data_IF_433996203179
#
_entry.id   IF_433996203179
#
_cell.length_a   1.000
_cell.length_b   1.000
_cell.length_c   1.000
_cell.angle_alpha   90.00
_cell.angle_beta   90.00
_cell.angle_gamma   90.00
#
_symmetry.space_group_name_H-M   'P 1'
#
loop_
_entity.id
_entity.type
_entity.pdbx_description
1 polymer ?
#
# COMPACT_ATOMS: atom_id res chain seq x y z
N UNK A 1 37.14 14.21 16.68
CA UNK A 1 35.96 14.24 17.21
C UNK A 1 35.00 13.51 16.83
N UNK A 2 35.15 13.38 15.16
CA UNK A 2 34.09 12.41 14.52
C UNK A 2 33.97 10.87 14.77
N UNK A 3 34.19 9.73 15.96
CA UNK A 3 34.49 8.91 16.22
C UNK A 3 32.83 8.68 16.53
N UNK A 4 32.36 9.27 17.15
CA UNK A 4 30.80 9.18 17.91
C UNK A 4 29.66 9.15 17.36
N UNK A 5 29.86 9.48 16.10
CA UNK A 5 28.62 9.10 14.86
C UNK A 5 28.69 8.51 13.94
N UNK A 6 30.12 7.97 13.78
CA UNK A 6 30.33 6.95 12.39
C UNK A 6 29.63 5.95 13.12
N UNK A 7 29.95 5.16 14.80
CA UNK A 7 29.81 3.89 14.90
C UNK A 7 28.00 3.35 15.14
N UNK A 8 27.32 4.80 15.70
CA UNK A 8 25.57 4.22 15.70
C UNK A 8 25.16 4.14 14.23
N UNK A 9 25.93 5.43 13.19
CA UNK A 9 25.54 5.53 11.40
C UNK A 9 26.06 4.01 10.98
N UNK A 10 26.94 3.35 11.39
CA UNK A 10 27.38 1.94 10.41
C UNK A 10 26.92 0.98 11.00
N UNK A 11 26.33 0.78 12.74
CA UNK A 11 25.39 -0.39 13.12
C UNK A 11 24.31 0.08 12.36
N UNK A 12 23.49 1.33 12.17
CA UNK A 12 22.22 1.64 11.81
C UNK A 12 22.45 0.92 10.30
N UNK A 13 23.34 1.28 9.24
CA UNK A 13 23.25 0.63 7.98
C UNK A 13 23.27 -0.90 8.15
N UNK A 14 24.21 -1.50 8.88
CA UNK A 14 24.03 -2.64 9.17
C UNK A 14 22.68 -3.33 9.75
N UNK A 15 22.32 -2.52 10.77
CA UNK A 15 20.66 -2.85 10.60
C UNK A 15 19.81 -2.91 9.91
N UNK A 16 20.03 -1.88 8.83
CA UNK A 16 19.01 -1.54 7.90
C UNK A 16 19.45 -3.02 6.12
N UNK A 17 20.51 -3.27 6.36
CA UNK A 17 20.87 -4.18 5.60
C UNK A 17 20.74 -5.50 5.85
N UNK A 18 20.46 -5.90 7.44
CA UNK A 18 20.10 -6.88 8.07
C UNK A 18 18.56 -6.63 8.66
N UNK A 19 17.95 -5.94 8.26
CA UNK A 19 16.49 -5.45 8.27
C UNK A 19 15.67 -6.63 8.01
N UNK A 20 15.71 -6.86 6.22
CA UNK A 20 15.25 -8.22 5.73
C UNK A 20 15.18 -9.27 6.62
N UNK A 21 16.25 -9.70 6.94
CA UNK A 21 16.24 -11.07 8.00
C UNK A 21 15.69 -10.95 8.96
N UNK A 22 15.71 -9.86 9.99
CA UNK A 22 15.67 -10.13 11.23
C UNK A 22 14.21 -9.40 11.64
N UNK A 23 13.95 -8.63 10.55
CA UNK A 23 12.04 -8.76 10.57
C UNK A 23 11.26 -9.78 10.42
N UNK A 24 11.92 -10.68 9.18
CA UNK A 24 11.25 -12.06 9.71
C UNK A 24 10.76 -12.63 10.69
N UNK A 25 11.96 -12.73 11.46
CA UNK A 25 12.41 -13.78 12.24
C UNK A 25 11.25 -13.39 13.93
N UNK A 26 11.28 -11.86 14.05
CA UNK A 26 11.09 -11.06 15.23
C UNK A 26 9.41 -10.93 15.15
N UNK A 27 8.34 -10.61 14.03
CA UNK A 27 7.21 -10.57 13.98
C UNK A 27 6.46 -11.45 12.86
N UNK A 28 5.54 -12.35 13.83
CA UNK A 28 4.79 -13.44 13.05
C UNK A 28 3.93 -12.89 12.10
N UNK A 29 3.70 -12.01 11.30
CA UNK A 29 2.40 -10.98 10.76
C UNK A 29 3.37 -11.23 9.16
N UNK A 30 4.85 -11.41 9.15
CA UNK A 30 5.69 -11.22 8.40
C UNK A 30 5.74 -13.32 7.53
N UNK A 31 5.49 -14.22 8.30
CA UNK A 31 5.25 -15.59 7.19
C UNK A 31 3.90 -15.39 6.64
N UNK A 32 2.73 -14.80 7.28
CA UNK A 32 1.73 -14.61 6.54
C UNK A 32 1.92 -13.81 4.68
N UNK A 33 2.57 -13.02 5.01
CA UNK A 33 2.93 -12.18 3.65
C UNK A 33 3.70 -12.70 3.03
N UNK A 34 5.38 -13.47 3.19
CA UNK A 34 6.33 -13.94 2.69
C UNK A 34 5.94 -15.55 2.04
N UNK A 35 4.68 -15.82 2.59
CA UNK A 35 3.60 -16.86 2.22
C UNK A 35 2.83 -16.45 1.39
N UNK A 36 2.17 -15.43 1.22
CA UNK A 36 0.98 -15.13 0.04
C UNK A 36 1.57 -14.43 -0.69
N UNK A 37 2.96 -13.41 -1.36
CA UNK A 37 3.25 -13.31 -2.23
C UNK A 37 3.68 -13.85 -3.69
N UNK A 38 4.80 -14.78 -3.10
CA UNK A 38 5.37 -15.73 -3.65
C UNK A 38 4.01 -16.18 -4.34
N UNK A 39 3.06 -17.35 -3.59
CA UNK A 39 1.93 -17.60 -3.97
C UNK A 39 1.12 -17.05 -5.05
N UNK A 40 1.04 -15.65 -4.40
CA UNK A 40 -0.21 -15.02 -6.05
C UNK A 40 0.82 -14.46 -6.62
N UNK A 41 1.98 -14.29 -6.93
CA UNK A 41 2.85 -14.20 -8.46
C UNK A 41 2.89 -15.47 -8.76
N UNK A 42 3.24 -17.14 -8.35
CA UNK A 42 2.85 -17.71 -9.38
C UNK A 42 1.93 -17.93 -9.78
N UNK A 43 0.95 -17.59 -8.89
CA UNK A 43 -0.54 -17.82 -9.71
C UNK A 43 -0.67 -16.97 -11.13
N UNK A 44 -0.52 -15.63 -10.86
CA UNK A 44 -0.59 -14.77 -11.82
C UNK A 44 0.57 -15.57 -13.03
N UNK A 45 1.25 -16.28 -12.98
CA UNK A 45 2.41 -16.32 -14.36
C UNK A 45 2.51 -17.59 -14.86
N UNK A 46 1.66 -18.64 -14.25
CA UNK A 46 1.51 -20.01 -14.72
C UNK A 46 0.55 -20.37 -15.71
N UNK A 47 0.96 -20.53 -17.48
CA UNK A 47 0.14 -20.66 -18.21
C UNK A 47 -0.64 -21.83 -18.08
N UNK A 48 0.37 -22.89 -18.03
CA UNK A 48 -0.17 -24.16 -17.23
C UNK A 48 -1.71 -24.48 -15.85
N UNK A 49 -1.65 -23.56 -14.95
CA UNK A 49 -2.23 -23.31 -13.51
C UNK A 49 -3.52 -22.79 -14.22
N UNK A 50 -3.49 -21.29 -15.19
CA UNK A 50 -4.79 -20.89 -15.47
C UNK A 50 -5.60 -21.78 -16.65
N UNK A 51 -5.36 -22.54 -17.09
CA UNK A 51 -6.16 -23.73 -16.98
C UNK A 51 -6.96 -24.65 -16.66
N UNK A 52 -6.38 -24.75 -15.17
CA UNK A 52 -7.08 -25.33 -14.31
C UNK A 52 -7.65 -25.00 -13.09
N UNK A 53 -7.65 -23.81 -12.74
CA UNK A 53 -8.38 -23.32 -11.62
C UNK A 53 -8.40 -22.24 -11.78
N UNK A 54 -9.90 -21.98 -12.67
CA UNK A 54 -10.92 -21.07 -13.41
C UNK A 54 -10.42 -19.64 -13.01
N UNK A 55 -10.51 -18.55 -13.76
CA UNK A 55 -10.81 -17.19 -13.97
C UNK A 55 -11.83 -16.44 -12.58
N UNK A 56 -12.31 -17.65 -11.88
CA UNK A 56 -13.72 -17.54 -10.99
C UNK A 56 -12.52 -17.47 -9.53
N UNK A 57 -11.26 -17.90 -9.58
CA UNK A 57 -10.69 -18.20 -8.08
C UNK A 57 -10.46 -16.74 -7.84
N UNK A 58 -9.61 -15.82 -8.23
CA UNK A 58 -8.48 -14.91 -7.95
C UNK A 58 -9.43 -13.97 -7.28
N UNK A 59 -10.19 -13.18 -7.93
CA UNK A 59 -10.92 -12.39 -6.94
C UNK A 59 -12.01 -13.21 -5.97
N UNK A 60 -12.23 -14.34 -5.42
CA UNK A 60 -12.86 -14.97 -4.49
C UNK A 60 -11.72 -15.09 -3.30
N UNK A 61 -10.28 -15.36 -3.96
CA UNK A 61 -9.06 -15.82 -2.94
C UNK A 61 -8.79 -13.96 -2.56
N UNK A 62 -8.96 -12.85 -3.13
CA UNK A 62 -8.31 -11.41 -3.05
C UNK A 62 -9.71 -11.24 -1.71
N UNK A 63 -10.89 -11.65 -2.31
CA UNK A 63 -11.99 -11.64 -1.22
C UNK A 63 -12.19 -11.97 0.01
N UNK A 64 -11.61 -13.36 -0.03
CA UNK A 64 -11.35 -14.19 1.27
C UNK A 64 -9.85 -14.05 2.07
N UNK A 65 -9.01 -13.21 1.13
CA UNK A 65 -7.65 -13.06 2.20
C UNK A 65 -8.16 -11.55 2.80
N UNK A 66 -8.62 -10.61 2.45
CA UNK A 66 -9.27 -9.01 2.98
C UNK A 66 -9.66 -9.33 4.03
N UNK A 67 -10.50 -10.37 3.54
CA UNK A 67 -11.75 -10.65 4.78
C UNK A 67 -11.05 -11.05 5.97
N UNK A 68 -10.34 -11.99 5.70
CA UNK A 68 -9.44 -12.97 6.98
C UNK A 68 -8.65 -12.10 7.40
N UNK A 69 -7.92 -11.10 6.69
CA UNK A 69 -6.81 -10.23 7.25
C UNK A 69 -8.06 -8.72 8.09
N UNK A 70 -8.77 -8.58 7.85
CA UNK A 70 -9.31 -7.57 8.71
C UNK A 70 -10.15 -8.20 9.80
N UNK A 71 -10.67 -9.13 9.53
CA UNK A 71 -11.04 -10.07 10.61
C UNK A 71 -9.81 -10.39 11.92
N UNK A 72 -8.82 -10.57 11.21
CA UNK A 72 -7.31 -11.08 12.30
C UNK A 72 -7.64 -9.78 13.31
N UNK A 73 -7.30 -8.49 12.32
CA UNK A 73 -6.61 -7.58 12.62
C UNK A 73 -7.68 -6.91 14.13
N UNK A 74 -9.34 -6.88 14.06
CA UNK A 74 -10.29 -6.70 14.28
C UNK A 74 -9.92 -7.56 16.00
N UNK A 75 -9.73 -8.67 15.64
CA UNK A 75 -9.36 -9.60 16.75
C UNK A 75 -8.50 -9.11 17.55
N UNK A 76 -7.39 -8.85 16.67
CA UNK A 76 -5.94 -8.44 17.85
C UNK A 76 -6.25 -7.34 18.70
N UNK A 77 -6.75 -5.88 17.58
CA UNK A 77 -7.82 -4.39 18.77
C UNK A 77 -8.40 -5.20 19.57
N UNK A 78 -8.95 -6.05 19.32
CA UNK A 78 -10.42 -6.07 20.68
C UNK A 78 -9.48 -6.98 21.55
N UNK A 79 -8.64 -8.07 21.32
CA UNK A 79 -7.52 -8.83 22.34
C UNK A 79 -6.74 -7.85 22.83
N UNK A 80 -6.36 -6.93 22.20
CA UNK A 80 -5.32 -5.97 22.82
C UNK A 80 -6.10 -4.58 24.02
N UNK A 81 -7.00 -4.48 23.53
CA UNK A 81 -8.07 -3.28 24.04
C UNK A 81 -8.43 -4.28 25.71
N UNK A 82 -8.20 -5.37 25.50
CA UNK A 82 -9.56 -6.01 26.71
C UNK A 82 -8.09 -6.51 28.05
N UNK A 83 -6.92 -6.59 27.31
CA UNK A 83 -5.48 -6.84 27.83
C UNK A 83 -4.65 -5.84 28.62
N UNK A 84 -4.78 -5.01 27.48
CA UNK A 84 -3.92 -3.54 27.55
C UNK A 84 -5.51 -2.36 28.16
N UNK A 85 -5.88 -2.70 27.95
CA UNK A 85 -6.89 -1.09 27.90
C UNK A 85 -6.22 -0.17 26.71
N UNK A 86 -6.64 1.11 26.69
CA UNK A 86 -6.89 2.30 25.49
C UNK A 86 -5.20 2.50 25.12
N UNK A 87 -4.91 2.84 23.53
CA UNK A 87 -4.01 3.25 22.88
C UNK A 87 -3.35 4.25 23.29
N UNK A 88 -4.40 5.23 23.61
CA UNK A 88 -3.97 6.53 23.62
C UNK A 88 -3.62 7.05 25.13
N UNK A 89 -1.70 6.60 25.31
CA UNK A 89 -1.07 6.33 26.45
C UNK A 89 0.58 7.44 26.27
N UNK A 90 0.54 8.49 26.51
CA UNK A 90 2.02 9.33 25.76
C UNK A 90 3.27 8.19 26.53
N UNK A 91 2.92 6.99 26.98
CA UNK A 91 4.34 6.12 27.62
C UNK A 91 4.14 5.18 26.60
N UNK A 92 3.20 5.05 25.51
CA UNK A 92 3.22 4.35 24.78
C UNK A 92 3.61 5.01 22.74
N UNK A 93 3.62 6.41 23.08
CA UNK A 93 4.06 7.15 21.92
C UNK A 93 6.20 6.89 22.02
N UNK A 94 6.57 6.06 22.15
CA UNK A 94 8.05 5.98 22.15
C UNK A 94 8.40 6.72 20.99
N UNK A 95 10.11 7.03 20.27
CA UNK A 95 10.51 7.66 19.23
C UNK A 95 10.00 6.56 17.51
N UNK A 96 10.39 5.36 18.30
CA UNK A 96 9.49 3.82 17.08
C UNK A 96 8.40 4.06 17.05
N UNK A 97 7.35 4.31 17.73
CA UNK A 97 5.93 4.21 17.82
C UNK A 97 5.29 5.29 16.71
N UNK A 98 5.95 6.75 17.20
CA UNK A 98 5.64 7.30 16.44
C UNK A 98 6.02 7.59 15.05
N UNK A 99 7.07 6.97 14.73
CA UNK A 99 7.80 6.66 13.61
C UNK A 99 7.18 5.91 12.47
N UNK A 100 6.73 4.70 13.60
CA UNK A 100 5.86 3.22 12.55
C UNK A 100 4.09 4.38 12.22
N UNK A 101 3.45 4.99 13.37
CA UNK A 101 2.22 6.11 12.71
C UNK A 101 2.55 6.65 11.79
N UNK A 102 3.83 7.73 11.76
CA UNK A 102 4.19 8.38 10.36
C UNK A 102 4.29 7.26 9.33
N UNK A 103 5.05 6.37 9.16
CA UNK A 103 4.72 5.42 8.10
C UNK A 103 3.24 4.94 7.87
N UNK A 104 2.76 4.63 8.72
CA UNK A 104 1.15 4.04 8.49
C UNK A 104 0.52 4.78 8.11
N UNK A 105 0.53 6.37 8.20
CA UNK A 105 -0.40 7.46 7.95
C UNK A 105 0.04 7.63 6.29
N UNK A 106 1.21 7.73 6.42
CA UNK A 106 1.55 7.79 5.01
C UNK A 106 0.79 7.05 3.65
N UNK A 107 0.78 5.61 4.21
CA UNK A 107 0.37 4.35 3.82
C UNK A 107 -1.44 4.66 3.03
N UNK A 108 -1.67 5.05 4.27
CA UNK A 108 -3.20 5.55 4.45
C UNK A 108 -3.43 6.91 3.58
N UNK A 109 -2.66 7.60 3.78
CA UNK A 109 -2.83 8.28 2.63
C UNK A 109 -3.00 8.28 1.33
N UNK A 110 -2.10 7.55 0.53
CA UNK A 110 -1.93 6.91 -0.58
C UNK A 110 -3.20 6.11 -0.87
N UNK A 111 -3.64 5.39 -0.07
CA UNK A 111 -5.16 4.30 -0.15
C UNK A 111 -6.31 5.27 0.11
N UNK A 112 -6.28 6.46 0.64
CA UNK A 112 -7.61 7.85 1.07
C UNK A 112 -7.76 8.39 -0.50
N UNK A 113 -5.92 8.46 -1.70
CA UNK A 113 -6.13 9.38 -2.52
C UNK A 113 -7.02 8.32 -3.42
N UNK A 114 -6.64 7.16 -3.94
CA UNK A 114 -7.57 5.98 -4.53
C UNK A 114 -8.65 6.34 -3.62
N UNK A 115 -9.76 6.41 -2.59
CA UNK A 115 -10.54 6.06 -2.06
C UNK A 115 -11.53 7.41 -2.43
N UNK A 116 -10.62 8.36 -2.60
CA UNK A 116 -11.20 9.84 -3.47
C UNK A 116 -11.56 9.58 -4.65
N UNK A 117 -10.26 8.91 -5.60
CA UNK A 117 -10.87 8.70 -6.85
C UNK A 117 -11.84 7.82 -7.20
N UNK A 118 -12.28 7.08 -6.50
CA UNK A 118 -12.85 5.84 -6.81
C UNK A 118 -14.59 6.22 -6.40
N UNK A 119 -14.57 6.90 -5.45
CA UNK A 119 -15.88 7.02 -4.91
C UNK A 119 -16.20 8.24 -5.94
N UNK A 120 -17.76 8.36 -6.57
CA UNK A 120 -18.18 9.50 -6.78
C UNK A 120 -18.87 10.37 -6.04
N UNK A 121 -19.48 10.08 -4.59
CA UNK A 121 -19.96 10.77 -3.86
C UNK A 121 -18.98 11.45 -2.67
N UNK A 122 -18.50 13.16 -2.52
CA UNK A 122 -17.68 13.29 -1.60
C UNK A 122 -17.81 12.72 -0.59
N UNK A 123 -19.20 12.76 0.09
CA UNK A 123 -19.78 12.42 1.21
C UNK A 123 -19.25 11.46 1.79
N UNK A 124 -19.37 10.01 0.78
CA UNK A 124 -18.66 9.01 0.62
C UNK A 124 -17.72 8.55 1.06
N UNK A 125 -16.99 9.53 0.12
CA UNK A 125 -15.13 9.73 0.14
C UNK A 125 -14.97 10.09 1.91
N UNK A 126 -15.31 11.14 2.26
CA UNK A 126 -15.03 11.44 3.57
C UNK A 126 -15.37 10.50 4.45
N UNK A 127 -16.64 10.18 4.19
CA UNK A 127 -17.12 8.94 5.29
C UNK A 127 -15.42 7.80 5.33
N UNK A 128 -15.08 7.05 4.52
CA UNK A 128 -14.20 5.75 4.30
C UNK A 128 -12.78 6.90 4.50
N UNK A 129 -12.59 8.08 4.53
CA UNK A 129 -11.69 8.48 5.08
C UNK A 129 -11.48 8.54 6.66
N UNK A 130 -11.85 8.89 6.75
CA UNK A 130 -12.58 8.85 8.39
C UNK A 130 -12.56 7.21 8.67
N UNK A 131 -13.15 6.20 8.32
CA UNK A 131 -12.93 5.15 8.78
C UNK A 131 -11.71 4.60 8.25
N UNK A 132 -10.64 4.91 7.43
CA UNK A 132 -9.40 4.65 7.31
C UNK A 132 -8.52 5.43 8.44
N UNK A 133 -8.92 6.75 8.29
CA UNK A 133 -7.86 7.10 9.66
C UNK A 133 -7.96 6.55 11.00
N UNK A 134 -9.08 6.27 11.76
CA UNK A 134 -9.62 5.88 12.63
C UNK A 134 -9.65 4.17 12.92
N UNK A 135 -9.69 3.62 11.96
CA UNK A 135 -9.91 1.70 12.02
C UNK A 135 -8.96 1.35 11.11
N UNK A 136 -8.19 2.23 10.42
CA UNK A 136 -6.76 1.70 9.23
C UNK A 136 -6.97 0.82 8.47
N UNK A 137 -6.83 -0.42 8.72
CA UNK A 137 -6.68 -1.60 7.39
C UNK A 137 -7.96 -2.38 7.81
N UNK A 138 -8.29 -2.51 8.97
CA UNK A 138 -10.27 -3.11 9.05
C UNK A 138 -11.32 -2.10 8.17
N UNK A 139 -10.60 -1.25 8.18
CA UNK A 139 -11.19 -0.28 6.84
C UNK A 139 -10.90 -0.35 5.77
N UNK A 140 -9.59 -0.42 5.27
CA UNK A 140 -8.87 -0.56 3.66
C UNK A 140 -9.47 -2.47 3.26
N UNK A 141 -9.17 -3.29 4.67
CA UNK A 141 -10.06 -4.78 3.87
C UNK A 141 -11.06 -4.37 3.54
N UNK A 142 -12.29 -4.11 4.36
CA UNK A 142 -13.70 -3.82 4.24
C UNK A 142 -13.93 -3.13 3.34
N UNK A 143 -13.36 -2.10 2.43
CA UNK A 143 -13.71 -0.91 1.24
C UNK A 143 -13.19 -2.05 0.19
N UNK A 144 -11.64 -3.14 0.10
CA UNK A 144 -11.39 -3.89 -0.78
C UNK A 144 -12.65 -4.79 -0.89
N UNK A 145 -13.08 -5.44 -0.23
CA UNK A 145 -14.35 -6.37 0.28
C UNK A 145 -15.48 -5.82 -0.42
N UNK A 146 -15.56 -4.67 -0.36
CA UNK A 146 -17.13 -4.00 -0.74
C UNK A 146 -16.96 -3.53 -2.30
N UNK A 147 -15.65 -3.37 -2.70
CA UNK A 147 -15.40 -3.28 -4.23
C UNK A 147 -15.67 -4.33 -4.79
N UNK A 148 -15.39 -5.45 -4.35
CA UNK A 148 -14.91 -6.88 -4.68
C UNK A 148 -16.56 -7.31 -5.33
N UNK A 149 -17.52 -7.00 -3.86
CA UNK A 149 -18.93 -7.60 -4.08
C UNK A 149 -19.20 -7.00 -4.76
N UNK A 150 -19.09 -5.62 -5.29
CA UNK A 150 -19.88 -4.62 -6.34
C UNK A 150 -19.84 -5.19 -8.25
N UNK A 151 -18.84 -6.46 -7.78
CA UNK A 151 -18.22 -6.62 -9.11
C UNK A 151 -19.40 -8.12 -9.74
N UNK A 152 -20.44 -7.02 -10.64
CA UNK A 152 -21.16 -8.15 -11.61
C UNK A 152 -20.67 -9.70 -12.15
N UNK A 153 -21.32 -10.53 -12.12
CA UNK A 153 -20.52 -12.22 -12.78
C UNK A 153 -20.21 -11.50 -13.99
N UNK A 154 -20.26 -10.70 -14.88
CA UNK A 154 -20.10 -10.86 -16.34
C UNK A 154 -18.47 -9.82 -16.22
N UNK A 155 -18.65 -9.14 -15.04
CA UNK A 155 -17.38 -8.03 -15.23
C UNK A 155 -16.34 -9.20 -14.23
N UNK A 156 -16.66 -9.99 -14.01
CA UNK A 156 -15.90 -10.77 -13.10
C UNK A 156 -14.59 -11.78 -13.99
N UNK A 157 -14.97 -12.12 -15.02
CA UNK A 157 -14.66 -12.87 -16.26
C UNK A 157 -13.30 -12.27 -16.86
N UNK A 158 -13.37 -11.08 -16.96
CA UNK A 158 -12.44 -10.42 -18.32
C UNK A 158 -11.54 -9.73 -17.57
N UNK A 159 -11.36 -8.65 -16.76
CA UNK A 159 -10.41 -8.27 -15.77
C UNK A 159 -10.93 -7.89 -14.39
N UNK A 160 -11.25 -8.61 -13.14
CA UNK A 160 -11.68 -8.17 -12.11
C UNK A 160 -10.61 -6.76 -11.19
N UNK A 161 -9.61 -7.21 -12.15
CA UNK A 161 -8.37 -5.83 -10.48
C UNK A 161 -8.74 -4.42 -11.54
N UNK A 162 -8.82 -4.48 -12.62
CA UNK A 162 -9.27 -3.54 -13.40
C UNK A 162 -10.36 -3.05 -13.05
N UNK A 163 -11.45 -3.53 -13.23
CA UNK A 163 -12.96 -3.32 -12.66
C UNK A 163 -12.62 -2.67 -10.70
N UNK A 164 -11.83 -3.59 -9.66
CA UNK A 164 -11.38 -2.46 -8.06
C UNK A 164 -10.95 -1.43 -8.51
N UNK A 165 -9.73 -1.25 -9.56
CA UNK A 165 -8.63 -0.64 -9.01
C UNK A 165 -9.69 1.01 -9.38
N UNK A 166 -10.25 1.01 -10.95
CA UNK A 166 -10.77 1.79 -11.90
C UNK A 166 -12.21 2.29 -11.64
N UNK A 167 -12.73 3.70 -11.40
CA UNK A 167 -13.70 4.02 -10.93
C UNK A 167 -15.03 4.04 -12.30
N UNK A 168 -15.66 3.20 -12.38
CA UNK A 168 -16.91 2.57 -13.10
C UNK A 168 -17.19 4.09 -13.59
N UNK A 169 -16.78 3.78 -15.20
CA UNK A 169 -17.67 5.52 -16.27
C UNK A 169 -19.19 5.70 -15.64
N UNK A 170 -19.62 6.07 -14.87
CA UNK A 170 -21.18 6.78 -14.81
C UNK A 170 -20.60 7.73 -15.59
N UNK A 171 -21.71 7.94 -16.49
CA UNK A 171 -21.94 8.98 -17.43
C UNK A 171 -21.98 10.27 -17.10
N UNK A 172 -21.34 11.07 -16.31
CA UNK A 172 -21.44 12.24 -15.93
C UNK A 172 -20.24 13.37 -16.51
N UNK A 173 -20.61 13.91 -17.61
CA UNK A 173 -19.43 15.10 -18.38
C UNK A 173 -19.15 16.06 -17.48
N UNK A 174 -18.64 16.39 -16.19
CA UNK A 174 -18.33 17.28 -15.36
C UNK A 174 -17.21 17.21 -15.28
N UNK A 175 -15.79 17.31 -16.08
CA UNK A 175 -14.65 17.42 -15.93
C UNK A 175 -14.92 19.23 -15.33
N UNK A 176 -14.06 18.80 -13.30
CA UNK A 176 -13.37 20.28 -13.25
C UNK A 176 -12.41 20.34 -14.04
N UNK A 177 -12.22 21.65 -14.75
CA UNK A 177 -11.32 22.42 -15.22
C UNK A 177 -10.52 22.55 -14.41
N UNK A 178 -9.39 22.78 -13.68
CA UNK A 178 -8.72 22.85 -12.79
C UNK A 178 -7.31 22.75 -12.81
N UNK A 179 -6.66 24.23 -13.54
CA UNK A 179 -5.79 24.02 -14.37
C UNK A 179 -4.40 23.57 -13.75
N UNK A 180 -4.21 23.53 -12.36
CA UNK A 180 -3.27 23.07 -11.95
C UNK A 180 -2.97 21.48 -12.78
N UNK A 181 -2.24 20.66 -13.09
CA UNK A 181 -2.04 19.51 -12.98
C UNK A 181 -2.10 18.98 -12.20
N UNK A 182 -3.39 18.01 -11.74
CA UNK A 182 -3.53 16.96 -10.31
C UNK A 182 -2.10 16.30 -10.45
N UNK A 183 -1.61 15.75 -11.20
CA UNK A 183 -0.74 14.63 -11.82
C UNK A 183 0.78 15.92 -10.72
N UNK A 184 0.88 17.14 -10.99
CA UNK A 184 1.84 17.81 -10.33
C UNK A 184 2.03 18.16 -8.95
N UNK A 185 0.62 18.04 -8.21
CA UNK A 185 0.23 18.37 -7.17
C UNK A 185 0.56 17.22 -6.65
N UNK A 186 0.07 15.64 -7.20
CA UNK A 186 0.16 14.62 -6.37
C UNK A 186 1.79 13.82 -6.17
N UNK A 187 2.56 14.63 -7.22
CA UNK A 187 3.88 14.15 -7.35
C UNK A 187 4.80 14.98 -6.47
N UNK A 188 4.46 16.13 -6.05
CA UNK A 188 5.05 17.05 -5.16
C UNK A 188 4.76 16.68 -3.55
N UNK A 189 2.73 16.40 -3.42
CA UNK A 189 3.11 15.99 -2.20
C UNK A 189 3.58 14.89 -1.67
N UNK A 190 3.45 13.45 -2.22
CA UNK A 190 4.19 12.24 -2.42
C UNK A 190 5.39 12.26 -2.03
N UNK A 191 6.32 12.95 -2.90
CA UNK A 191 7.79 13.17 -2.78
C UNK A 191 8.26 13.82 -1.21
N UNK A 192 7.16 14.99 -0.94
CA UNK A 192 7.62 15.45 0.48
C UNK A 192 7.07 14.63 1.72
N UNK A 193 6.11 13.63 1.25
CA UNK A 193 5.55 12.37 2.44
C UNK A 193 6.91 11.55 2.39
N UNK A 194 6.93 11.43 1.35
CA UNK A 194 8.42 10.28 0.84
C UNK A 194 9.91 10.95 2.07
N UNK A 195 10.36 12.17 2.11
CA UNK A 195 11.49 12.82 2.08
C UNK A 195 10.84 13.00 3.82
N UNK A 196 9.57 13.02 4.37
CA UNK A 196 9.48 13.17 6.08
C UNK A 196 9.52 12.10 6.58
N UNK A 197 9.11 10.97 5.59
CA UNK A 197 9.48 9.27 6.19
C UNK A 197 11.01 9.04 6.49
N UNK A 198 11.42 9.27 5.41
CA UNK A 198 12.95 9.27 5.18
C UNK A 198 13.75 10.07 6.19
N UNK A 199 13.44 11.62 6.56
CA UNK A 199 14.37 12.23 7.35
C UNK A 199 13.74 11.78 8.85
N UNK A 200 12.52 10.98 9.17
CA UNK A 200 11.95 10.81 10.71
C UNK A 200 12.90 9.21 10.47
N UNK A 201 12.89 8.56 9.90
CA UNK A 201 13.80 6.90 10.27
C UNK A 201 14.60 7.50 10.47
N UNK A 202 15.86 8.51 9.82
CA UNK A 202 17.32 8.61 9.84
C UNK A 202 17.28 9.31 11.38
N UNK A 203 16.42 9.94 11.56
CA UNK A 203 15.98 10.98 12.69
C UNK A 203 16.45 10.09 14.07
N UNK A 204 15.20 9.10 14.16
CA UNK A 204 14.83 7.93 15.28
C UNK A 204 16.11 7.31 14.95
N UNK A 205 16.93 6.61 13.81
CA UNK A 205 17.93 5.93 14.13
C UNK A 205 18.94 6.63 14.25
N UNK A 206 19.12 7.84 14.44
CA UNK A 206 20.33 8.28 14.97
C UNK A 206 19.98 8.87 16.49
N UNK A 207 18.86 9.04 16.81
CA UNK A 207 18.51 9.62 18.08
C UNK A 207 18.30 8.40 19.39
N UNK A 208 17.45 7.51 18.85
CA UNK A 208 17.05 6.31 19.31
C UNK A 208 17.89 4.91 19.54
N UNK A 209 18.56 4.99 18.15
CA UNK A 209 19.84 3.86 17.76
C UNK A 209 18.43 2.54 16.81
N UNK A 210 18.79 1.18 16.97
CA UNK A 210 18.24 0.46 16.42
C UNK A 210 17.07 0.50 16.82
N UNK A 211 15.92 -0.36 15.58
CA UNK A 211 14.20 -0.64 16.09
C UNK A 211 14.44 -1.62 16.82
N UNK A 212 15.49 -2.62 16.34
CA UNK A 212 15.66 -4.00 16.62
C UNK A 212 15.53 -4.64 18.18
N UNK A 213 14.20 -3.89 18.99
CA UNK A 213 14.65 -4.11 20.70
C UNK A 213 13.10 -5.00 21.16
N UNK A 214 13.21 -5.65 21.78
CA UNK A 214 12.29 -6.56 22.43
C UNK A 214 11.18 -5.74 23.16
N UNK A 215 12.26 -4.43 24.18
CA UNK A 215 11.46 -3.70 24.96
C UNK A 215 10.74 -2.57 24.01
N UNK A 216 10.65 -2.44 22.84
CA UNK A 216 9.84 -1.67 21.75
C UNK A 216 8.43 -2.22 21.35
N UNK A 217 8.62 -3.66 21.13
CA UNK A 217 7.25 -4.19 20.98
C UNK A 217 6.82 -5.11 22.33
N UNK A 218 5.53 -3.77 22.80
CA UNK A 218 4.37 -3.26 23.47
C UNK A 218 3.01 -3.87 22.74
N UNK A 219 1.97 -4.82 23.46
CA UNK A 219 1.30 -5.22 22.56
C UNK A 219 0.58 -4.28 21.54
N UNK A 220 0.71 -3.20 21.96
CA UNK A 220 0.20 -1.68 20.66
C UNK A 220 0.92 -1.60 20.03
N UNK A 221 2.31 -1.54 20.22
CA UNK A 221 3.20 -1.55 18.77
C UNK A 221 2.99 -2.69 18.03
N UNK A 222 2.70 -3.95 18.31
CA UNK A 222 2.59 -5.45 17.78
C UNK A 222 1.45 -4.61 16.95
N UNK A 223 0.21 -4.54 17.60
CA UNK A 223 -0.78 -4.15 17.05
C UNK A 223 -0.96 -3.70 15.75
N UNK A 224 -0.33 -2.17 16.03
CA UNK A 224 -0.11 -1.07 14.76
C UNK A 224 0.97 -1.86 13.44
N UNK A 225 1.42 -2.43 13.98
CA UNK A 225 2.56 -3.05 12.60
C UNK A 225 1.94 -4.33 12.08
N UNK A 226 1.10 -5.20 12.57
CA UNK A 226 0.18 -6.10 12.29
C UNK A 226 -0.50 -4.96 11.43
N UNK A 227 -1.26 -4.01 12.06
CA UNK A 227 -2.16 -3.02 10.86
C UNK A 227 -1.22 -2.62 9.94
N UNK A 228 -0.09 -1.91 10.20
CA UNK A 228 0.74 -1.84 8.58
C UNK A 228 0.91 -2.62 7.98
N UNK A 229 1.05 -3.94 8.13
CA UNK A 229 1.60 -4.62 7.36
C UNK A 229 0.34 -5.04 6.20
N UNK A 230 -1.11 -5.17 6.95
CA UNK A 230 -2.42 -5.41 6.33
C UNK A 230 -2.28 -4.47 5.43
N UNK A 231 -1.78 -2.81 5.47
CA UNK A 231 -2.30 -1.96 4.23
C UNK A 231 -1.14 -2.32 3.46
N UNK A 232 0.34 -2.43 3.50
CA UNK A 232 1.40 -3.09 3.02
C UNK A 232 0.73 -4.30 2.07
N UNK A 233 0.19 -5.07 2.33
CA UNK A 233 -0.23 -6.45 1.78
C UNK A 233 -1.32 -5.53 0.33
N UNK A 234 -2.56 -4.63 0.80
CA UNK A 234 -3.18 -3.91 -0.33
C UNK A 234 -2.11 -3.06 -1.22
N UNK A 235 -1.27 -2.54 -0.91
CA UNK A 235 0.07 -2.17 -1.55
C UNK A 235 0.39 -2.82 -2.37
N UNK A 236 1.08 -4.22 -2.32
CA UNK A 236 1.81 -4.83 -2.80
C UNK A 236 1.03 -5.89 -3.84
N UNK A 237 0.01 -5.90 -3.03
CA UNK A 237 -1.71 -6.81 -4.52
C UNK A 237 -1.40 -5.67 -5.66
N UNK A 238 -1.57 -4.27 -5.09
CA UNK A 238 -1.83 -3.19 -6.49
C UNK A 238 -0.60 -3.33 -7.07
N UNK A 239 0.91 -3.19 -7.06
CA UNK A 239 2.30 -3.07 -7.67
C UNK A 239 2.45 -4.68 -8.50
N UNK A 240 2.14 -5.94 -7.34
CA UNK A 240 2.19 -7.22 -8.10
C UNK A 240 0.80 -7.13 -9.45
N UNK A 241 0.05 -6.18 -9.43
CA UNK A 241 -0.93 -6.36 -10.43
C UNK A 241 -0.63 -5.80 -11.45
N UNK A 242 0.48 -4.70 -11.25
CA UNK A 242 0.53 -3.85 -12.42
C UNK A 242 1.72 -3.81 -13.09
N UNK A 243 2.82 -4.17 -12.14
CA UNK A 243 4.23 -4.73 -12.93
C UNK A 243 3.64 -6.15 -14.05
N UNK A 244 4.31 -5.54 -15.13
CA UNK A 244 4.29 -6.86 -16.23
C UNK A 244 5.80 -7.75 -16.31
N UNK A 245 6.66 -7.58 -15.48
CA UNK A 245 7.77 -8.58 -14.84
C UNK A 245 7.50 -8.76 -13.57
N UNK A 246 7.34 -10.18 -13.21
CA UNK A 246 7.54 -10.89 -11.85
C UNK A 246 8.80 -10.68 -11.56
N UNK A 247 10.24 -10.47 -11.75
CA UNK A 247 10.75 -10.00 -11.22
C UNK A 247 10.98 -8.61 -10.43
N UNK A 248 10.68 -7.82 -11.14
CA UNK A 248 10.14 -6.22 -10.68
C UNK A 248 9.25 -6.14 -9.55
N UNK A 249 7.89 -7.27 -9.67
CA UNK A 249 6.94 -6.92 -8.92
C UNK A 249 7.59 -7.86 -7.68
N UNK A 250 8.51 -8.84 -7.63
CA UNK A 250 9.22 -9.37 -6.76
C UNK A 250 9.98 -8.34 -5.80
N UNK A 251 10.92 -7.31 -6.71
CA UNK A 251 11.75 -6.58 -5.85
C UNK A 251 11.04 -5.37 -5.38
N UNK A 252 9.73 -4.54 -5.95
CA UNK A 252 8.98 -3.87 -5.40
C UNK A 252 8.19 -4.28 -4.13
N UNK A 253 7.92 -5.52 -4.12
CA UNK A 253 7.32 -6.13 -2.85
C UNK A 253 8.18 -5.79 -1.69
N UNK A 254 9.45 -6.87 -1.85
CA UNK A 254 10.97 -6.21 -1.00
C UNK A 254 11.14 -5.66 -0.87
N UNK A 255 11.09 -4.41 -1.50
CA UNK A 255 11.36 -3.31 -0.86
C UNK A 255 9.84 -2.21 -0.18
N UNK A 256 9.15 -2.81 -0.28
CA UNK A 256 7.68 -2.21 0.54
C UNK A 256 8.06 -2.69 1.62
N UNK A 257 7.88 -4.29 1.82
CA UNK A 257 8.08 -5.02 2.89
C UNK A 257 9.48 -4.52 3.69
N UNK A 258 10.54 -4.23 3.34
CA UNK A 258 11.73 -3.24 4.06
C UNK A 258 11.10 -2.09 4.56
N UNK A 259 11.13 -1.14 3.64
CA UNK A 259 11.23 0.36 3.63
C UNK A 259 9.61 1.07 3.26
N UNK A 260 8.88 0.30 3.69
CA UNK A 260 6.97 0.86 3.53
C UNK A 260 6.38 1.38 3.11
N UNK A 261 6.45 2.88 3.73
CA UNK A 261 5.71 4.12 2.82
C UNK A 261 6.64 4.58 2.26
N UNK A 262 8.07 4.25 2.27
CA UNK A 262 9.12 5.43 1.50
C UNK A 262 9.09 4.75 0.38
N UNK A 263 9.04 3.61 0.10
CA UNK A 263 8.83 2.27 -1.45
C UNK A 263 7.73 3.13 -1.85
N UNK A 264 6.23 2.95 -0.90
CA UNK A 264 5.51 3.21 -2.07
C UNK A 264 4.76 4.79 -2.21
N UNK A 265 5.72 5.53 -1.70
CA UNK A 265 5.80 7.12 -2.55
C UNK A 265 7.05 7.16 -3.76
N UNK A 266 7.93 6.43 -3.24
CA UNK A 266 8.96 6.33 -4.48
C UNK A 266 8.04 5.33 -5.82
N UNK A 267 7.63 4.70 -5.74
CA UNK A 267 6.98 3.44 -6.14
C UNK A 267 5.75 4.76 -6.86
N UNK A 268 4.74 5.47 -6.24
CA UNK A 268 3.53 6.06 -6.72
C UNK A 268 4.27 7.41 -7.43
N UNK A 269 5.27 8.41 -7.29
CA UNK A 269 5.97 9.55 -7.79
C UNK A 269 6.48 9.03 -9.19
N UNK A 270 7.45 7.31 -9.04
CA UNK A 270 7.80 7.09 -10.15
C UNK A 270 6.91 6.88 -11.17
N UNK A 271 5.54 6.00 -11.21
CA UNK A 271 4.46 6.04 -11.57
C UNK A 271 3.42 7.61 -12.28
N UNK A 272 3.80 8.67 -11.44
CA UNK A 272 3.23 9.91 -11.90
C UNK A 272 4.34 10.22 -12.66
N UNK A 273 5.23 10.45 -12.74
CA UNK A 273 6.71 10.55 -13.66
C UNK A 273 6.15 10.29 -15.03
N UNK A 274 5.77 9.09 -15.47
CA UNK A 274 5.57 8.33 -16.38
C UNK A 274 4.11 9.02 -17.51
N UNK A 275 3.50 9.90 -16.44
CA UNK A 275 2.45 9.84 -17.20
C UNK A 275 2.55 11.20 -17.72
N UNK A 276 1.99 12.26 -18.87
CA UNK A 276 1.77 13.86 -18.84
C UNK A 276 1.29 14.51 -18.05
N UNK A 277 1.28 15.67 -17.73
CA UNK A 277 0.78 16.44 -17.13
C UNK A 277 -0.30 16.81 -17.18
N UNK A 278 -0.30 16.75 -18.27
CA UNK A 278 -2.23 17.00 -19.12
C UNK A 278 -3.09 15.67 -18.78
N UNK A 279 -2.72 14.41 -18.67
CA UNK A 279 -3.11 13.37 -18.51
C UNK A 279 -3.86 13.37 -16.62
N UNK A 280 -4.95 12.65 -16.85
CA UNK A 280 -5.57 11.76 -15.69
C UNK A 280 -4.91 11.33 -14.87
N UNK A 281 -4.76 11.72 -13.80
CA UNK A 281 -4.34 10.99 -12.49
C UNK A 281 -4.58 9.61 -12.28
N UNK A 282 -5.57 8.79 -12.69
CA UNK A 282 -6.13 7.88 -12.34
C UNK A 282 -5.29 6.93 -13.43
N UNK A 283 -4.50 7.00 -14.32
CA UNK A 283 -3.86 6.69 -15.59
C UNK A 283 -2.53 5.55 -14.60
N UNK A 284 -2.18 6.24 -13.43
CA UNK A 284 -1.65 5.54 -12.57
C UNK A 284 -1.91 4.06 -12.33
N UNK A 285 -3.15 3.90 -11.93
CA UNK A 285 -4.12 2.69 -11.42
C UNK A 285 -4.13 1.60 -12.91
N UNK A 286 -4.06 2.10 -14.20
CA UNK A 286 -4.38 1.00 -15.29
C UNK A 286 -3.08 0.23 -15.42
N UNK A 287 -3.25 -0.70 -16.01
CA UNK A 287 -1.63 -1.90 -16.44
C UNK A 287 -1.00 -1.28 -17.78
N UNK A 288 0.16 -1.83 -17.69
CA UNK A 288 1.35 -1.21 -18.67
C UNK A 288 0.97 -1.30 -19.61
N UNK A 289 0.13 -2.13 -20.05
CA UNK A 289 -0.21 -2.68 -21.81
C UNK A 289 -1.18 -2.28 -22.06
N UNK A 290 -2.20 -1.87 -21.42
CA UNK A 290 -3.21 -1.07 -21.89
C UNK A 290 -2.94 0.04 -21.94
N UNK A 291 -2.13 0.77 -21.05
CA UNK A 291 -1.49 2.42 -20.93
C UNK A 291 -0.64 2.33 -22.52
N UNK A 292 0.57 1.60 -22.58
CA UNK A 292 1.09 1.88 -24.00
C UNK A 292 0.11 1.50 -25.41
N UNK A 293 -0.59 0.56 -25.11
CA UNK A 293 -1.88 0.31 -26.40
C UNK A 293 -3.13 2.35 -26.99
N UNK A 294 -3.68 2.35 -25.61
CA UNK A 294 -4.27 3.77 -25.64
C UNK A 294 -3.57 4.83 -25.82
N UNK A 295 -1.94 4.99 -25.55
CA UNK A 295 -1.06 5.90 -26.24
C UNK A 295 -0.68 5.83 -27.28
N UNK A 296 -0.69 4.85 -27.95
CA UNK A 296 -1.01 4.04 -29.59
C UNK A 296 -2.25 4.79 -30.45
N UNK A 297 -3.27 4.90 -30.01
CA UNK A 297 -4.31 4.73 -30.77
C UNK A 297 -4.76 6.05 -31.08
N UNK A 298 -4.34 6.97 -29.38
CA UNK A 298 -4.39 8.50 -29.70
C UNK A 298 -3.42 9.46 -30.85
N UNK A 299 -2.16 8.47 -30.66
CA UNK A 299 -1.20 9.24 -31.80
C UNK A 299 -1.52 8.88 -32.87
N UNK A 300 -2.55 7.62 -33.21
CA UNK A 300 -2.59 7.13 -34.41
C UNK A 300 -3.69 8.17 -35.12
N UNK A 301 -4.79 8.31 -34.03
CA UNK A 301 -6.08 9.36 -34.04
C UNK A 301 -5.53 11.09 -34.82
N UNK A 302 -4.15 11.37 -34.33
CA UNK A 302 -3.75 13.03 -34.38
C UNK A 302 -3.22 13.23 -35.71
N UNK A 303 -2.76 11.98 -36.41
CA UNK A 303 -2.09 11.20 -37.87
C UNK A 303 -2.71 11.35 -38.92
N UNK A 304 -4.21 11.60 -38.33
CA UNK A 304 -5.58 11.58 -39.30
C UNK A 304 -6.27 12.47 -39.47
#
# INVERSE_FOLDING_TARGET
EDASLIFPLKQAICDVVLWCPRVIYLFPGHTLLLLFVPSFLLLQNSPYLQLSMATISLPNGLKTLFTVLGALMLALLLYTLITDGFPFRKELLTPWMAATLVDFYINVAILSAWVVYKEANWVSSIIWIILLISLGSIATSAYIVVQFLKLSSQESSQDPMTYVLLRHPHKSGIEPKTKCSVVAILRILFSVLGVVMLGTLVYTLVTDGSPFRTELLTPWMQATLVDFYINVVALAVWVAYKESNWIYAVLWVILLICFGSITSCIYVVWQLFQISYQDPAYLILVHHNDRAENKYKEISADAT
#
